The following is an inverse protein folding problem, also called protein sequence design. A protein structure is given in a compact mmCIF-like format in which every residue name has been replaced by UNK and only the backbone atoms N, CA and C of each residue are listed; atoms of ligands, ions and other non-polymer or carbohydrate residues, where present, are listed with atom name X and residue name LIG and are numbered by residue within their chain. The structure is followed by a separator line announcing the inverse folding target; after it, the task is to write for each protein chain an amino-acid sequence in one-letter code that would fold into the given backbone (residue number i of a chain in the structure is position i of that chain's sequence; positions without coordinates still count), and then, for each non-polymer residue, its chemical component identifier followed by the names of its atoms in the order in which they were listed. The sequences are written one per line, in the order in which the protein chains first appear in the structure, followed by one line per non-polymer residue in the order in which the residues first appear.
data_IF_170896269075
#
_entry.id   IF_170896269075
#
_cell.length_a   1.000
_cell.length_b   1.000
_cell.length_c   1.000
_cell.angle_alpha   90.00
_cell.angle_beta   90.00
_cell.angle_gamma   90.00
#
_symmetry.space_group_name_H-M   'P 1'
#
loop_
_entity.id
_entity.type
_entity.pdbx_description
1 polymer ?
#
# COMPACT_ATOMS: atom_id res chain seq x y z
N UNK A 1 15.22 16.00 -35.41
CA UNK A 1 14.38 16.41 -34.89
C UNK A 1 13.31 15.29 -34.56
N UNK A 2 13.37 13.76 -34.52
CA UNK A 2 12.41 13.28 -33.80
C UNK A 2 13.21 12.86 -32.46
N UNK A 3 14.69 12.77 -32.24
CA UNK A 3 15.42 12.18 -31.63
C UNK A 3 14.75 13.16 -30.01
N UNK A 4 15.17 13.92 -29.70
CA UNK A 4 14.64 14.97 -28.72
C UNK A 4 13.32 14.72 -27.86
N UNK A 5 12.35 14.85 -28.96
CA UNK A 5 10.84 14.05 -28.57
C UNK A 5 10.98 12.63 -28.21
N UNK A 6 11.16 12.06 -28.05
CA UNK A 6 11.43 10.31 -27.73
C UNK A 6 11.91 10.42 -26.38
N UNK A 7 13.15 11.45 -26.29
CA UNK A 7 13.87 11.04 -25.19
C UNK A 7 13.09 11.98 -24.20
N UNK A 8 12.49 13.23 -24.71
CA UNK A 8 11.20 13.79 -23.85
C UNK A 8 10.39 12.69 -23.43
N UNK A 9 9.71 12.01 -24.10
CA UNK A 9 8.61 11.38 -23.88
C UNK A 9 9.04 10.28 -22.73
N UNK A 10 10.69 9.66 -22.95
CA UNK A 10 11.16 8.81 -22.03
C UNK A 10 11.17 9.37 -20.17
N UNK A 11 11.71 10.22 -20.68
CA UNK A 11 11.82 11.10 -19.23
C UNK A 11 10.85 11.39 -18.22
N UNK A 12 9.52 11.94 -19.24
CA UNK A 12 8.25 11.94 -18.53
C UNK A 12 7.37 10.99 -17.86
N UNK A 13 7.54 9.62 -18.75
CA UNK A 13 7.51 8.41 -18.36
C UNK A 13 7.90 7.66 -16.79
N UNK A 14 9.59 7.76 -16.89
CA UNK A 14 10.13 7.17 -15.73
C UNK A 14 9.71 8.44 -14.73
N UNK A 15 9.97 9.81 -15.07
CA UNK A 15 9.29 11.05 -13.32
C UNK A 15 8.01 9.91 -13.36
N UNK A 16 6.98 10.27 -14.13
CA UNK A 16 5.80 9.46 -13.31
C UNK A 16 5.58 8.31 -12.87
N UNK A 17 6.61 7.56 -13.49
CA UNK A 17 6.44 5.95 -12.55
C UNK A 17 6.70 6.33 -11.03
N UNK A 18 7.84 6.88 -11.34
CA UNK A 18 8.63 7.09 -9.54
C UNK A 18 8.04 8.05 -8.69
N UNK A 19 7.31 9.34 -9.22
CA UNK A 19 6.75 9.66 -8.67
C UNK A 19 5.05 8.96 -8.03
N UNK A 20 4.64 8.46 -8.84
CA UNK A 20 3.23 7.50 -8.29
C UNK A 20 3.26 6.59 -7.67
N UNK A 21 5.09 5.81 -7.45
CA UNK A 21 5.75 4.84 -6.15
C UNK A 21 5.99 5.58 -5.14
N UNK A 22 6.37 6.72 -4.92
CA UNK A 22 6.61 7.53 -3.79
C UNK A 22 5.75 7.96 -3.02
N UNK A 23 4.42 8.59 -3.95
CA UNK A 23 3.55 9.59 -3.25
C UNK A 23 2.36 8.65 -3.10
N UNK A 24 2.37 7.22 -3.85
CA UNK A 24 0.67 7.05 -3.32
C UNK A 24 1.05 6.70 -1.46
N UNK A 25 0.32 7.15 -0.94
CA UNK A 25 0.16 6.34 0.56
C UNK A 25 0.01 4.97 0.81
N UNK A 26 0.87 3.82 1.39
CA UNK A 26 0.68 2.88 1.22
C UNK A 26 0.60 2.73 2.95
N UNK A 27 -0.90 1.74 2.96
CA UNK A 27 -1.34 1.57 4.05
C UNK A 27 -0.03 0.72 5.28
N UNK A 28 0.26 0.85 5.97
CA UNK A 28 1.60 0.30 7.00
C UNK A 28 1.59 0.81 7.81
N UNK A 29 2.00 0.28 9.40
CA UNK A 29 1.92 0.77 10.36
C UNK A 29 3.44 0.55 10.48
N UNK A 30 4.29 1.29 11.54
CA UNK A 30 5.68 1.18 11.48
C UNK A 30 5.75 1.38 13.41
N UNK A 31 6.73 0.01 13.76
CA UNK A 31 6.83 -0.71 14.83
C UNK A 31 8.31 -0.62 15.42
N UNK A 32 8.85 0.11 16.67
CA UNK A 32 9.95 -0.10 16.56
C UNK A 32 10.60 -1.00 17.57
N UNK A 33 11.52 -2.39 17.30
CA UNK A 33 12.11 -2.64 18.29
C UNK A 33 13.00 -2.63 19.25
N UNK A 34 13.34 -2.91 20.22
CA UNK A 34 13.76 -1.92 21.57
C UNK A 34 15.40 -1.72 20.72
N UNK A 35 16.07 -2.85 20.21
CA UNK A 35 16.89 -2.43 19.11
C UNK A 35 17.20 -1.66 18.37
N UNK A 36 16.61 -0.92 18.24
CA UNK A 36 16.04 0.59 17.26
C UNK A 36 15.79 -0.07 15.64
N UNK A 37 15.66 -1.35 15.48
CA UNK A 37 14.75 -2.01 14.42
C UNK A 37 13.41 -1.72 13.99
N UNK A 38 13.34 -0.97 12.74
CA UNK A 38 12.39 -0.98 12.38
C UNK A 38 11.47 -1.81 11.70
N UNK A 39 10.26 -1.99 12.26
CA UNK A 39 9.29 -3.39 11.62
C UNK A 39 8.13 -2.90 11.18
N UNK A 40 8.32 -3.16 9.60
CA UNK A 40 7.10 -2.25 8.47
C UNK A 40 5.86 -3.61 8.89
N UNK A 41 4.67 -3.10 9.15
CA UNK A 41 3.90 -3.86 9.09
C UNK A 41 2.51 -3.42 7.79
N UNK A 42 2.32 -4.51 7.38
CA UNK A 42 1.52 -4.60 6.25
C UNK A 42 0.26 -4.93 6.74
N UNK A 43 -0.53 -4.82 5.54
CA UNK A 43 -1.87 -5.09 5.51
C UNK A 43 -2.24 -6.40 5.38
N UNK A 44 -1.95 -7.74 6.80
CA UNK A 44 -2.27 -8.80 5.88
C UNK A 44 -3.60 -9.50 5.29
N UNK A 45 -3.79 -10.04 4.79
CA UNK A 45 -4.88 -10.93 4.04
C UNK A 45 -4.30 -12.34 3.92
N UNK A 46 -5.38 -12.76 5.33
CA UNK A 46 -5.26 -14.37 5.48
C UNK A 46 -6.56 -14.51 5.32
N UNK A 47 -6.65 -14.96 3.30
CA UNK A 47 -8.01 -15.66 3.24
C UNK A 47 -8.44 -17.28 3.40
N UNK A 48 -9.07 -17.06 4.84
CA UNK A 48 -8.73 -18.86 4.90
C UNK A 48 -10.29 -19.55 3.98
N UNK A 49 -11.46 -18.63 3.54
CA UNK A 49 -12.66 -18.85 3.29
C UNK A 49 -12.51 -18.49 1.56
N UNK A 50 -13.44 -19.37 0.73
CA UNK A 50 -13.54 -19.92 -0.46
C UNK A 50 -14.12 -18.51 -1.20
N UNK A 51 -14.72 -17.59 -0.10
CA UNK A 51 -15.58 -16.63 -0.92
C UNK A 51 -15.57 -15.27 0.13
N UNK A 52 -14.49 -15.08 0.31
CA UNK A 52 -14.47 -13.94 1.41
C UNK A 52 -15.19 -12.12 1.30
N UNK A 53 -16.49 -12.01 2.28
CA UNK A 53 -16.90 -10.79 1.80
C UNK A 53 -15.98 -9.19 2.13
N UNK A 54 -15.23 -8.87 1.36
CA UNK A 54 -14.23 -7.90 0.63
C UNK A 54 -14.85 -6.70 1.54
N UNK A 55 -14.56 -5.64 2.80
CA UNK A 55 -14.78 -4.16 2.63
C UNK A 55 -13.54 -3.94 2.28
N UNK A 56 -13.90 -2.58 1.60
CA UNK A 56 -12.50 -1.69 1.47
C UNK A 56 -12.20 -0.76 2.33
N UNK A 57 -10.91 -0.74 3.05
CA UNK A 57 -10.42 -0.02 4.49
C UNK A 57 -10.52 1.53 3.83
N UNK A 58 -10.52 2.29 4.99
CA UNK A 58 -10.27 4.08 4.36
C UNK A 58 -9.19 4.33 4.82
N UNK A 59 -8.41 4.43 3.59
CA UNK A 59 -7.15 5.34 2.77
C UNK A 59 -6.91 6.71 3.68
N UNK A 60 -7.77 6.92 4.90
CA UNK A 60 -7.65 8.58 5.69
C UNK A 60 -7.46 7.91 7.03
N UNK A 61 -7.52 7.08 7.23
CA UNK A 61 -7.54 6.25 8.45
C UNK A 61 -6.02 5.74 8.74
N UNK A 62 -5.42 5.86 10.22
CA UNK A 62 -4.06 5.12 10.28
C UNK A 62 -4.18 3.69 10.08
N UNK A 63 -2.97 3.14 10.10
CA UNK A 63 -2.65 1.34 10.39
C UNK A 63 -3.35 1.28 11.60
N UNK A 64 -4.02 -0.12 12.10
CA UNK A 64 -4.72 -1.23 10.83
C UNK A 64 -5.98 -0.58 9.68
N UNK A 65 -7.07 0.67 10.54
CA UNK A 65 -7.78 0.93 9.91
C UNK A 65 -7.75 1.09 8.27
N UNK A 66 -6.66 1.79 7.76
CA UNK A 66 -6.66 2.01 6.75
C UNK A 66 -6.68 0.20 5.77
N UNK A 67 -6.44 -0.48 6.14
CA UNK A 67 -6.72 -1.67 5.89
C UNK A 67 -7.92 -2.52 5.25
N UNK A 68 -7.82 -2.80 4.28
CA UNK A 68 -9.52 -3.91 3.56
C UNK A 68 -9.54 -4.91 4.85
N UNK A 69 -10.27 -5.58 5.25
CA UNK A 69 -11.13 -6.64 6.37
C UNK A 69 -11.89 -7.44 5.39
N UNK A 70 -11.78 -8.65 5.84
CA UNK A 70 -13.11 -9.82 5.58
C UNK A 70 -14.03 -9.70 6.01
N UNK A 71 -15.62 -9.68 6.00
CA UNK A 71 -16.65 -9.56 6.32
C UNK A 71 -17.20 -10.91 6.35
N UNK A 72 -16.22 -11.42 8.07
CA UNK A 72 -16.21 -12.95 8.06
C UNK A 72 -15.43 -13.30 9.27
N UNK A 73 -14.44 -12.25 9.77
CA UNK A 73 -13.35 -12.58 10.39
C UNK A 73 -14.14 -11.60 11.85
N UNK A 74 -14.90 -12.32 12.56
CA UNK A 74 -15.46 -11.75 14.11
C UNK A 74 -14.10 -12.05 14.85
N UNK A 75 -13.29 -11.58 14.84
CA UNK A 75 -12.29 -11.56 15.66
C UNK A 75 -12.51 -10.33 16.42
N UNK A 76 -13.31 -10.89 17.97
CA UNK A 76 -13.14 -11.07 18.92
C UNK A 76 -11.70 -10.03 19.42
N UNK A 77 -12.06 -8.97 20.58
CA UNK A 77 -11.48 -8.59 20.80
C UNK A 77 -9.64 -7.92 21.34
#
# INVERSE_FOLDING_TARGET
MKLNILVLIVLVLVFSIVYTQTTTPKCEGKEYNWDGTEIIKECKFNSVEENPLFVPGDPNLPFPYCCPKYKGNVDSD
#
